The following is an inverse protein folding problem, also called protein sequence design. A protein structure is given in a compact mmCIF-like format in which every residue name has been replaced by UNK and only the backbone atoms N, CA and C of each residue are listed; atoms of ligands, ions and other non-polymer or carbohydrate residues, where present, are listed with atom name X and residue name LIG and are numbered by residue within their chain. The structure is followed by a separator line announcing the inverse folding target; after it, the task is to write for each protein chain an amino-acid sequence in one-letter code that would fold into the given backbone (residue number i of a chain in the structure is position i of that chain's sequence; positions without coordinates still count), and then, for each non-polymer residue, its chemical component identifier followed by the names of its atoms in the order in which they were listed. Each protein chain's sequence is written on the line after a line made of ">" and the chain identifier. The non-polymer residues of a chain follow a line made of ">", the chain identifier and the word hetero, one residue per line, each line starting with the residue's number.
data_IF_541324140626
#
_entry.id   IF_541324140626
#
_cell.length_a   1.000
_cell.length_b   1.000
_cell.length_c   1.000
_cell.angle_alpha   90.00
_cell.angle_beta   90.00
_cell.angle_gamma   90.00
#
_symmetry.space_group_name_H-M   'P 1'
#
loop_
_entity.id
_entity.type
_entity.pdbx_description
1 polymer ?
#
# COMPACT_ATOMS: atom_id res chain seq x y z
N UNK A 1 -3.25 -15.16 14.33
CA UNK A 1 -1.30 -15.12 14.74
C UNK A 1 -0.67 -13.82 15.05
N UNK A 2 0.09 -13.38 16.03
CA UNK A 2 -0.04 -12.09 16.72
C UNK A 2 1.82 -11.93 16.42
N UNK A 3 2.37 -10.98 15.81
CA UNK A 3 3.83 -10.45 15.58
C UNK A 3 3.82 -9.48 15.98
N UNK A 4 5.17 -9.08 16.97
CA UNK A 4 5.41 -7.54 17.19
C UNK A 4 6.80 -7.64 17.35
N UNK A 5 7.45 -6.44 16.39
CA UNK A 5 8.88 -5.98 16.82
C UNK A 5 8.96 -5.39 17.35
N UNK A 6 9.89 -5.90 18.45
CA UNK A 6 10.96 -5.55 19.99
C UNK A 6 11.85 -4.45 19.73
N UNK A 7 12.61 -4.81 18.59
CA UNK A 7 13.20 -3.21 18.01
C UNK A 7 13.18 -2.81 17.24
N UNK A 8 13.68 -1.69 16.94
CA UNK A 8 13.25 -0.79 15.32
C UNK A 8 14.46 -0.71 14.65
N UNK A 9 14.23 -1.56 13.71
CA UNK A 9 15.60 -2.25 13.05
C UNK A 9 14.95 -1.53 11.32
N UNK A 10 14.58 -0.71 11.32
CA UNK A 10 13.90 -0.41 10.02
C UNK A 10 12.76 -0.56 9.17
N UNK A 11 11.92 -0.01 8.50
CA UNK A 11 10.80 -0.67 7.64
C UNK A 11 11.08 -1.88 6.82
N UNK A 12 12.40 -1.48 6.19
CA UNK A 12 12.56 -2.72 4.42
C UNK A 12 12.61 -4.04 5.43
N UNK A 13 13.73 -3.92 6.07
CA UNK A 13 14.08 -5.14 7.33
C UNK A 13 13.24 -5.87 7.66
N UNK A 14 12.42 -5.48 8.06
CA UNK A 14 10.92 -6.30 9.26
C UNK A 14 10.23 -6.80 7.75
N UNK A 15 9.74 -6.19 6.73
CA UNK A 15 9.45 -6.70 5.94
C UNK A 15 9.63 -7.71 4.99
N UNK A 16 11.11 -7.71 4.70
CA UNK A 16 12.19 -8.84 4.52
C UNK A 16 11.92 -9.82 5.49
N UNK A 17 12.07 -9.69 6.32
CA UNK A 17 12.19 -10.51 7.87
C UNK A 17 10.23 -11.23 7.63
N UNK A 18 9.26 -10.72 7.76
CA UNK A 18 7.95 -11.11 7.54
C UNK A 18 7.55 -12.40 6.20
N UNK A 19 8.54 -11.38 5.25
CA UNK A 19 8.27 -12.77 3.89
C UNK A 19 9.02 -13.50 4.25
N UNK A 20 10.34 -13.62 4.36
CA UNK A 20 11.51 -14.62 4.57
C UNK A 20 10.54 -15.75 5.59
N UNK A 21 9.89 -15.73 6.46
CA UNK A 21 10.07 -16.03 8.04
C UNK A 21 8.16 -16.46 7.50
N UNK A 22 7.46 -15.81 7.03
CA UNK A 22 5.89 -16.23 6.81
C UNK A 22 5.81 -16.81 5.48
N UNK A 23 6.19 -16.16 4.31
CA UNK A 23 5.58 -16.20 3.39
C UNK A 23 6.23 -17.89 2.75
N UNK A 24 7.33 -17.85 3.56
CA UNK A 24 8.20 -19.45 2.65
C UNK A 24 7.39 -20.36 3.63
N UNK A 25 6.33 -20.80 5.00
CA UNK A 25 5.92 -21.27 5.44
C UNK A 25 4.29 -21.33 4.66
N UNK A 26 3.44 -20.80 4.59
CA UNK A 26 2.27 -20.52 3.83
C UNK A 26 2.29 -20.37 2.59
N UNK A 27 3.76 -19.95 2.02
CA UNK A 27 2.94 -19.83 0.44
C UNK A 27 2.33 -19.36 -0.12
N UNK A 28 1.45 -18.26 0.55
CA UNK A 28 0.72 -17.50 -0.10
C UNK A 28 0.90 -16.86 -1.87
N UNK A 29 -0.28 -17.47 -2.41
CA UNK A 29 -0.54 -16.58 -3.60
C UNK A 29 -0.08 -15.31 -3.46
N UNK A 30 -1.30 -14.14 -2.84
CA UNK A 30 -1.00 -13.07 -3.11
C UNK A 30 -0.70 -12.13 -1.51
N UNK A 31 0.55 -11.66 -0.82
CA UNK A 31 0.21 -11.17 0.41
C UNK A 31 -0.13 -9.31 0.22
N UNK A 32 -0.77 -9.19 0.95
CA UNK A 32 -1.47 -7.67 0.53
C UNK A 32 -0.77 -7.42 2.49
N UNK A 33 -0.13 -5.83 1.90
CA UNK A 33 0.35 -5.45 3.23
C UNK A 33 -0.96 -3.89 3.12
N UNK A 34 -1.04 -3.59 4.43
CA UNK A 34 -1.81 -2.54 5.06
C UNK A 34 -1.40 -1.69 5.98
N UNK A 35 -0.66 -0.55 5.91
CA UNK A 35 0.22 0.36 7.27
C UNK A 35 -1.53 1.02 8.30
N UNK A 36 -1.03 0.59 9.62
CA UNK A 36 -1.87 1.12 10.70
C UNK A 36 -2.14 2.53 10.25
N UNK A 37 -3.58 2.53 10.70
CA UNK A 37 -4.14 3.67 10.45
C UNK A 37 -5.02 3.62 8.95
N UNK A 38 -4.38 3.43 8.21
CA UNK A 38 -5.01 2.92 6.50
C UNK A 38 -6.79 2.42 6.62
N UNK A 39 -7.41 3.18 6.53
CA UNK A 39 -8.79 2.68 6.39
C UNK A 39 -9.31 1.77 4.62
N UNK A 40 -9.16 0.35 4.90
CA UNK A 40 -9.47 -0.04 3.34
C UNK A 40 -11.14 -0.21 3.04
N UNK A 41 -10.84 0.30 1.67
CA UNK A 41 -12.35 0.38 1.42
C UNK A 41 -13.36 -0.83 1.13
N UNK A 42 -14.76 -0.87 0.95
CA UNK A 42 -15.17 -2.09 0.91
C UNK A 42 -14.65 -2.65 0.04
N UNK A 43 -14.47 -2.35 -1.31
CA UNK A 43 -14.10 -3.23 -2.40
C UNK A 43 -12.36 -3.16 -2.33
N UNK A 44 -11.53 -2.89 -1.78
CA UNK A 44 -10.23 -2.49 -1.95
C UNK A 44 -9.11 -3.45 -2.19
N UNK A 45 -9.41 -4.47 -0.91
CA UNK A 45 -8.93 -5.83 -1.13
C UNK A 45 -9.00 -6.42 -2.12
N UNK A 46 -10.88 -6.50 -2.58
CA UNK A 46 -10.86 -7.11 -3.33
C UNK A 46 -10.52 -7.41 -5.12
N UNK A 47 -10.36 -5.77 -5.47
CA UNK A 47 -9.95 -5.08 -6.48
C UNK A 47 -8.59 -5.35 -6.03
N UNK A 48 -7.65 -5.51 -5.00
CA UNK A 48 -6.43 -5.35 -5.87
C UNK A 48 -5.86 -7.43 -5.91
N UNK A 49 -6.75 -8.10 -5.31
CA UNK A 49 -6.78 -9.16 -5.47
C UNK A 49 -7.13 -10.13 -6.61
N UNK A 50 -8.10 -9.31 -7.25
CA UNK A 50 -8.20 -9.49 -9.01
C UNK A 50 -7.45 -8.75 -9.96
N UNK A 51 -6.42 -7.93 -9.49
CA UNK A 51 -5.33 -7.61 -10.33
C UNK A 51 -4.55 -8.63 -10.76
N UNK A 52 -3.96 -9.57 -9.76
CA UNK A 52 -3.65 -10.68 -9.68
C UNK A 52 -3.99 -11.93 -10.78
N UNK A 53 -5.28 -11.79 -10.54
CA UNK A 53 -6.25 -12.75 -10.81
C UNK A 53 -6.60 -12.57 -12.43
N UNK A 54 -6.20 -11.76 -12.38
CA UNK A 54 -6.45 -10.61 -14.38
C UNK A 54 -5.28 -11.24 -15.08
N UNK A 55 -4.45 -10.98 -14.34
CA UNK A 55 -2.80 -10.83 -15.20
C UNK A 55 -1.89 -11.68 -14.59
N UNK A 56 -1.31 -12.67 -14.53
CA UNK A 56 -0.36 -13.37 -14.12
C UNK A 56 0.91 -13.14 -13.80
N UNK A 57 1.05 -11.94 -15.11
CA UNK A 57 2.49 -11.49 -14.87
C UNK A 57 2.67 -10.25 -13.78
N UNK A 58 1.57 -10.06 -13.26
CA UNK A 58 1.48 -8.55 -12.48
C UNK A 58 2.54 -9.06 -11.22
N UNK A 59 3.58 -8.59 -11.28
CA UNK A 59 4.28 -8.61 -9.76
C UNK A 59 4.22 -7.85 -8.76
N UNK A 60 3.16 -7.06 -8.44
CA UNK A 60 3.02 -6.11 -7.19
C UNK A 60 1.94 -4.97 -8.16
N UNK A 61 0.63 -4.89 -7.03
CA UNK A 61 -0.65 -3.69 -7.05
C UNK A 61 -0.58 -2.96 -6.20
N UNK A 62 -1.08 -1.65 -6.53
CA UNK A 62 -1.02 -0.59 -5.27
C UNK A 62 -2.00 -0.33 -5.78
N UNK A 63 -2.96 0.39 -4.92
CA UNK A 63 -4.38 1.44 -4.94
C UNK A 63 -4.10 3.08 -4.67
N UNK A 64 -4.62 3.40 -5.08
CA UNK A 64 -4.44 5.09 -4.58
C UNK A 64 -5.00 5.49 -3.27
N UNK A 65 -4.42 5.89 -2.49
CA UNK A 65 -4.38 6.28 -0.96
C UNK A 65 -5.09 7.64 -0.88
N UNK A 66 -6.56 7.57 -0.32
CA UNK A 66 -7.24 9.09 -0.20
C UNK A 66 -7.28 9.24 1.42
N UNK A 67 -6.86 10.78 1.43
CA UNK A 67 -7.25 11.32 2.85
C UNK A 67 -9.29 11.27 2.97
N UNK A 68 -9.38 10.99 4.33
CA UNK A 68 -10.76 11.49 4.74
C UNK A 68 -11.37 12.77 4.52
N UNK A 69 -12.48 13.19 3.54
CA UNK A 69 -12.89 14.28 3.59
C UNK A 69 -13.95 14.91 4.52
N UNK A 70 -14.32 13.79 5.02
CA UNK A 70 -15.07 13.85 6.04
C UNK A 70 -16.48 14.64 6.11
N UNK A 71 -17.75 14.49 6.48
CA UNK A 71 -18.96 14.69 5.80
C UNK A 71 -18.82 16.61 5.46
N UNK A 72 -19.32 16.35 3.89
CA UNK A 72 -19.12 17.34 2.87
C UNK A 72 -17.62 18.40 2.79
N UNK A 73 -16.87 17.24 2.51
CA UNK A 73 -15.25 17.88 2.47
C UNK A 73 -14.62 18.87 3.27
N UNK A 74 -15.75 18.45 4.67
CA UNK A 74 -15.34 20.18 5.87
C UNK A 74 -13.40 20.02 6.19
N UNK A 75 -12.51 18.42 6.28
CA UNK A 75 -11.73 18.40 6.44
C UNK A 75 -10.81 18.98 5.47
N UNK A 76 -11.05 19.57 4.29
CA UNK A 76 -9.64 19.75 3.07
C UNK A 76 -10.01 21.20 3.47
N UNK A 77 -10.45 22.10 4.22
CA UNK A 77 -10.21 23.14 5.08
C UNK A 77 -9.53 23.49 5.95
N UNK A 78 -8.62 22.27 6.64
CA UNK A 78 -7.59 21.85 7.08
C UNK A 78 -6.55 22.03 6.15
N UNK A 79 -5.26 22.72 6.40
CA UNK A 79 -4.34 22.63 5.18
C UNK A 79 -3.53 21.47 5.32
N UNK A 80 -2.70 20.79 6.94
CA UNK A 80 -2.52 19.68 6.76
C UNK A 80 -3.02 18.69 6.00
N UNK A 81 -4.54 18.26 6.07
CA UNK A 81 -5.49 16.82 5.11
C UNK A 81 -5.22 17.67 4.16
N UNK A 82 -5.47 18.81 3.39
CA UNK A 82 -4.84 19.16 1.72
C UNK A 82 -3.99 18.79 1.55
N UNK A 83 -2.61 19.16 1.78
CA UNK A 83 -1.40 18.85 2.00
C UNK A 83 -0.92 17.81 1.79
N UNK A 84 -1.70 16.49 2.51
CA UNK A 84 -1.71 15.64 2.20
C UNK A 84 -2.31 14.90 1.14
N UNK A 85 -3.71 15.28 1.24
CA UNK A 85 -4.17 14.64 -0.14
C UNK A 85 -3.98 15.35 -1.53
N UNK A 86 -2.70 16.63 -1.69
CA UNK A 86 -1.91 16.71 -2.40
C UNK A 86 -0.47 15.56 -2.91
N UNK A 87 0.45 15.53 -1.62
CA UNK A 87 1.18 14.71 -1.71
C UNK A 87 0.53 13.29 -2.23
N UNK A 88 -0.42 12.53 -2.06
CA UNK A 88 -0.90 11.16 -2.73
C UNK A 88 -1.65 11.56 -3.51
N UNK A 89 -2.17 12.63 -4.10
CA UNK A 89 -2.39 12.78 -5.59
C UNK A 89 -1.68 13.00 -6.50
N UNK A 90 -0.44 13.63 -6.28
CA UNK A 90 0.71 13.42 -6.71
C UNK A 90 1.61 12.53 -7.26
N UNK A 91 1.63 12.04 -5.94
CA UNK A 91 2.56 10.48 -5.85
C UNK A 91 1.63 9.55 -6.71
N UNK A 92 0.18 9.96 -6.91
CA UNK A 92 -0.11 8.30 -7.22
C UNK A 92 0.02 8.42 -9.16
N UNK A 93 -0.20 10.35 -9.38
CA UNK A 93 -0.40 10.57 -11.17
C UNK A 93 1.17 10.45 -11.26
N UNK A 94 1.92 10.80 -10.95
CA UNK A 94 3.25 10.87 -11.19
C UNK A 94 4.17 9.88 -11.04
N UNK A 95 4.57 9.22 -9.41
CA UNK A 95 5.46 8.20 -9.10
C UNK A 95 4.80 6.46 -10.12
N UNK A 96 3.77 6.35 -9.69
CA UNK A 96 2.99 4.98 -9.65
C UNK A 96 2.98 4.45 -11.36
N UNK A 97 2.87 5.87 -11.91
CA UNK A 97 3.22 5.18 -13.89
C UNK A 97 4.73 5.07 -13.85
N UNK A 98 5.22 5.84 -13.64
CA UNK A 98 6.47 5.74 -14.15
C UNK A 98 7.03 4.24 -13.07
N UNK A 99 7.04 4.19 -11.77
CA UNK A 99 7.66 3.13 -11.21
C UNK A 99 7.23 1.85 -12.04
N UNK A 100 5.86 1.86 -12.59
CA UNK A 100 5.33 0.54 -13.66
C UNK A 100 5.74 0.75 -14.99
N UNK A 101 6.45 1.53 -15.57
CA UNK A 101 7.18 1.56 -17.00
C UNK A 101 8.44 1.24 -16.61
N UNK A 102 9.51 2.20 -15.31
CA UNK A 102 10.49 1.20 -15.44
C UNK A 102 10.61 -0.10 -14.57
N UNK A 103 9.45 -0.85 -14.72
CA UNK A 103 9.15 -1.75 -13.43
C UNK A 103 10.74 -2.11 -12.31
N UNK A 104 10.44 -0.52 -11.53
CA UNK A 104 11.12 -0.09 -10.61
C UNK A 104 10.79 0.53 -9.56
N UNK A 105 10.78 0.03 -8.18
CA UNK A 105 9.88 0.20 -6.96
C UNK A 105 10.75 1.68 -6.60
N UNK A 106 10.58 2.88 -5.93
CA UNK A 106 11.18 3.74 -5.63
C UNK A 106 11.31 3.82 -4.61
N UNK A 107 10.35 3.28 -3.73
CA UNK A 107 9.45 3.11 -2.10
C UNK A 107 8.45 2.63 -2.61
N UNK A 108 8.53 1.10 -1.35
CA UNK A 108 7.47 0.44 -1.01
C UNK A 108 6.44 1.13 -1.03
N UNK A 109 5.59 0.50 -1.63
CA UNK A 109 3.79 1.82 -1.80
C UNK A 109 3.64 1.61 0.42
N UNK A 110 3.54 2.58 0.88
CA UNK A 110 3.63 2.64 1.95
C UNK A 110 2.31 2.01 2.45
N UNK A 111 1.52 2.96 2.77
CA UNK A 111 -0.34 2.70 3.21
C UNK A 111 -0.70 1.30 2.91
N UNK A 112 -1.03 0.88 1.48
CA UNK A 112 -1.83 0.31 0.79
C UNK A 112 -1.60 -0.71 -0.31
N UNK A 113 -0.27 -2.38 -0.23
CA UNK A 113 -0.48 -2.70 -1.46
C UNK A 113 -0.19 -3.71 -1.28
N UNK A 114 0.09 -4.67 -3.05
CA UNK A 114 -0.42 -6.42 -2.63
C UNK A 114 1.05 -6.77 -3.48
N UNK A 115 1.55 -7.98 -3.01
CA UNK A 115 2.77 -8.96 -3.72
C UNK A 115 2.38 -10.05 -4.26
#
# INVERSE_FOLDING_TARGET
>A
MLCLKEKNTKKLTSHQWSFNAFAALLKPKICILLDMGTKASKTSIYQLWKAFDHDPHVGSACREIKVDFGCKCKNLLNPLVTSQNFEYKMSNILDKPLESVFSYILVLPEAFSAY
#
